data_IF_073509750236
#
_entry.id   IF_073509750236
#
_cell.length_a   1.000
_cell.length_b   1.000
_cell.length_c   1.000
_cell.angle_alpha   90.00
_cell.angle_beta   90.00
_cell.angle_gamma   90.00
#
_symmetry.space_group_name_H-M   'P 1'
#
loop_
_entity.id
_entity.type
_entity.pdbx_description
1 polymer ?
#
# COMPACT_ATOMS: atom_id res chain seq x y z
N UNK A 1 66.59 -22.50 3.14
CA UNK A 1 65.35 -24.04 2.90
C UNK A 1 64.43 -23.04 4.54
N UNK A 2 63.13 -22.82 4.43
CA UNK A 2 62.75 -21.11 4.13
C UNK A 2 61.69 -21.01 4.76
N UNK A 3 61.77 -19.43 5.17
CA UNK A 3 60.92 -18.72 6.42
C UNK A 3 59.21 -18.80 5.81
N UNK A 4 59.49 -19.24 4.36
CA UNK A 4 58.21 -18.96 3.69
C UNK A 4 57.02 -19.62 3.60
N UNK A 5 57.46 -20.62 4.45
CA UNK A 5 55.77 -22.28 4.14
C UNK A 5 54.90 -21.61 5.34
N UNK A 6 54.96 -20.94 6.24
CA UNK A 6 54.61 -20.79 7.52
C UNK A 6 53.34 -19.79 7.45
N UNK A 7 53.32 -18.83 6.19
CA UNK A 7 52.79 -17.79 6.30
C UNK A 7 51.69 -17.92 5.95
N UNK A 8 51.74 -18.92 4.70
CA UNK A 8 50.26 -19.50 3.85
C UNK A 8 49.44 -20.15 3.81
N UNK A 9 48.84 -20.28 5.41
CA UNK A 9 47.64 -21.08 6.43
C UNK A 9 47.36 -19.97 6.59
N UNK A 10 47.38 -18.77 6.94
CA UNK A 10 46.65 -17.45 7.57
C UNK A 10 45.36 -16.67 6.61
N UNK A 11 45.75 -17.14 5.43
CA UNK A 11 44.95 -15.96 4.42
C UNK A 11 43.76 -16.62 3.40
N UNK A 12 43.02 -17.34 4.32
CA UNK A 12 41.94 -17.81 3.78
C UNK A 12 40.65 -18.21 4.91
N UNK A 13 40.76 -16.85 5.40
CA UNK A 13 39.56 -16.49 6.56
C UNK A 13 38.56 -15.32 6.34
N UNK A 14 39.46 -14.58 5.81
CA UNK A 14 38.51 -13.12 5.66
C UNK A 14 38.33 -12.40 4.56
N UNK A 15 37.34 -13.23 3.75
CA UNK A 15 36.46 -12.80 2.55
C UNK A 15 35.15 -13.21 2.67
N UNK A 16 34.48 -12.89 4.42
CA UNK A 16 33.24 -13.40 4.42
C UNK A 16 32.43 -11.44 4.56
N UNK A 17 32.41 -11.02 3.15
CA UNK A 17 31.82 -9.48 3.33
C UNK A 17 30.30 -9.94 3.54
N UNK A 18 29.71 -10.41 4.79
CA UNK A 18 28.65 -10.68 5.23
C UNK A 18 28.07 -8.84 5.28
N UNK A 19 27.17 -9.02 4.21
CA UNK A 19 26.62 -7.54 3.92
C UNK A 19 25.04 -7.80 4.74
N UNK A 20 25.57 -7.82 6.12
CA UNK A 20 24.43 -7.99 7.56
C UNK A 20 23.97 -6.32 6.99
N UNK A 21 23.23 -5.93 6.30
CA UNK A 21 22.67 -4.63 6.22
C UNK A 21 21.91 -4.86 7.09
N UNK A 22 21.64 -4.14 8.47
CA UNK A 22 21.26 -3.73 9.71
C UNK A 22 19.74 -3.53 8.90
N UNK A 23 18.91 -4.30 9.73
CA UNK A 23 17.13 -4.04 8.64
C UNK A 23 16.61 -2.74 9.51
N UNK A 24 17.23 -1.88 9.01
CA UNK A 24 16.97 -0.65 9.49
C UNK A 24 15.02 -0.54 9.67
N UNK A 25 14.52 -0.23 10.43
CA UNK A 25 13.25 -0.50 10.83
C UNK A 25 12.41 0.98 9.94
N UNK A 26 11.88 0.53 8.68
CA UNK A 26 11.49 1.28 7.96
C UNK A 26 9.94 1.94 8.26
N UNK A 27 10.19 3.21 9.39
CA UNK A 27 9.18 3.72 9.45
C UNK A 27 8.76 4.48 8.38
N UNK A 28 7.35 4.54 7.75
CA UNK A 28 6.99 5.00 7.11
C UNK A 28 7.69 6.21 6.52
N UNK A 29 8.14 7.01 5.74
CA UNK A 29 8.34 8.30 5.14
C UNK A 29 7.76 9.40 6.04
N UNK A 30 7.62 10.81 5.73
CA UNK A 30 6.96 11.67 7.00
C UNK A 30 6.09 12.23 5.76
N UNK A 31 6.68 12.40 4.39
CA UNK A 31 5.83 12.01 2.90
C UNK A 31 4.49 11.25 2.43
N UNK A 32 4.93 9.91 3.27
CA UNK A 32 4.00 9.41 3.25
C UNK A 32 2.78 9.14 4.33
N UNK A 33 3.13 9.37 5.42
CA UNK A 33 2.46 9.74 6.32
C UNK A 33 1.88 10.86 6.38
N UNK A 34 1.87 12.05 5.58
CA UNK A 34 1.24 13.21 5.71
C UNK A 34 0.40 13.41 4.12
N UNK A 35 0.68 12.37 3.35
CA UNK A 35 0.04 12.34 2.11
C UNK A 35 -1.32 11.19 2.39
N UNK A 36 -1.04 10.21 3.08
CA UNK A 36 -2.05 9.47 3.91
C UNK A 36 -3.34 9.88 4.46
N UNK A 37 -2.72 10.80 5.46
CA UNK A 37 -3.45 11.48 6.33
C UNK A 37 -4.31 12.58 5.43
N UNK A 38 -4.22 13.09 4.51
CA UNK A 38 -4.76 14.02 3.49
C UNK A 38 -5.96 13.40 2.92
N UNK A 39 -5.48 12.49 2.59
CA UNK A 39 -6.32 11.60 1.75
C UNK A 39 -7.48 10.72 2.62
N UNK A 40 -7.16 10.22 3.95
CA UNK A 40 -7.97 9.06 4.97
C UNK A 40 -8.86 10.65 5.58
N UNK A 41 -8.45 12.05 5.57
CA UNK A 41 -9.80 12.69 6.11
C UNK A 41 -10.17 13.15 4.68
N UNK A 42 -9.96 13.00 3.80
CA UNK A 42 -10.73 13.48 2.64
C UNK A 42 -12.09 12.34 2.18
N UNK A 43 -11.98 11.25 2.88
CA UNK A 43 -12.96 9.93 2.62
C UNK A 43 -14.21 10.27 3.63
N UNK A 44 -14.18 11.75 4.31
CA UNK A 44 -15.76 12.15 5.05
C UNK A 44 -16.41 12.74 4.18
N UNK A 45 -15.86 13.43 2.58
CA UNK A 45 -16.48 13.88 1.72
C UNK A 45 -16.75 12.96 0.30
N UNK A 46 -16.37 11.74 0.46
CA UNK A 46 -16.05 10.88 -0.60
C UNK A 46 -15.01 11.20 -1.64
N UNK A 47 -13.88 11.61 -0.81
CA UNK A 47 -12.76 12.54 -1.74
C UNK A 47 -12.85 13.53 -2.79
N UNK A 48 -14.00 14.34 -2.63
CA UNK A 48 -14.62 15.57 -3.60
C UNK A 48 -13.41 16.63 -3.16
N UNK A 49 -12.41 16.83 -2.40
CA UNK A 49 -11.75 17.66 -2.40
C UNK A 49 -10.30 17.70 -2.88
N UNK A 50 -10.11 16.33 -3.06
CA UNK A 50 -9.04 15.59 -3.64
C UNK A 50 -9.22 15.17 -4.99
N UNK A 51 -10.55 15.60 -5.59
CA UNK A 51 -10.45 15.33 -6.66
C UNK A 51 -10.32 16.13 -7.82
N UNK A 52 -9.56 15.48 -9.12
CA UNK A 52 -8.84 16.20 -9.66
C UNK A 52 -9.72 16.19 -11.75
N UNK A 53 -8.72 16.54 -12.69
CA UNK A 53 -9.44 15.68 -13.96
C UNK A 53 -10.14 14.74 -13.82
N UNK A 54 -11.42 14.72 -14.40
CA UNK A 54 -12.23 13.59 -15.09
C UNK A 54 -11.69 12.81 -16.26
N UNK A 55 -11.55 10.78 -15.92
CA UNK A 55 -10.83 10.59 -16.68
C UNK A 55 -11.85 9.59 -17.68
N UNK A 56 -11.64 8.82 -18.37
CA UNK A 56 -13.00 8.11 -19.61
C UNK A 56 -13.01 6.84 -18.31
N UNK A 57 -14.91 7.20 -18.24
CA UNK A 57 -15.17 6.66 -17.13
C UNK A 57 -15.22 5.00 -17.45
N UNK A 58 -15.17 4.37 -16.48
CA UNK A 58 -14.75 2.96 -16.60
C UNK A 58 -16.60 2.10 -15.72
N UNK A 59 -17.30 1.50 -16.78
CA UNK A 59 -18.82 0.89 -16.28
C UNK A 59 -19.43 2.39 -15.94
N UNK A 60 -20.03 1.72 -14.98
CA UNK A 60 -20.97 2.18 -13.93
C UNK A 60 -20.43 3.53 -12.75
N UNK A 61 -19.04 3.95 -13.21
CA UNK A 61 -17.74 4.46 -12.40
C UNK A 61 -16.98 5.32 -13.03
N UNK A 62 -17.49 6.68 -12.77
CA UNK A 62 -17.17 7.61 -13.23
C UNK A 62 -15.15 7.22 -12.06
N UNK A 63 -14.10 7.90 -13.52
CA UNK A 63 -12.95 7.51 -12.92
C UNK A 63 -12.15 9.22 -12.70
N UNK A 64 -11.65 9.91 -11.63
CA UNK A 64 -11.29 10.70 -11.57
C UNK A 64 -9.91 11.08 -11.21
N UNK A 65 -8.61 11.43 -11.19
CA UNK A 65 -7.50 12.07 -11.20
C UNK A 65 -7.15 12.62 -10.08
N UNK A 66 -6.84 12.10 -8.99
CA UNK A 66 -6.53 12.38 -7.74
C UNK A 66 -5.76 13.41 -7.42
N UNK A 67 -5.86 14.27 -6.86
CA UNK A 67 -5.00 15.74 -6.33
C UNK A 67 -3.82 15.41 -5.48
N UNK A 68 -4.44 14.30 -4.84
CA UNK A 68 -3.59 13.54 -3.27
C UNK A 68 -2.60 12.40 -4.10
N UNK A 69 -1.53 12.39 -3.96
CA UNK A 69 -0.89 11.62 -4.47
C UNK A 69 0.07 10.76 -3.51
N UNK A 70 0.72 9.49 -3.44
CA UNK A 70 1.62 9.23 -2.28
C UNK A 70 2.65 8.76 -2.72
N UNK A 71 4.29 8.94 -2.01
CA UNK A 71 5.18 8.78 -2.63
C UNK A 71 5.28 7.21 -3.13
N UNK A 72 5.84 7.38 -4.42
CA UNK A 72 6.39 6.09 -5.59
C UNK A 72 4.87 5.69 -6.19
N UNK A 73 3.49 6.18 -5.89
CA UNK A 73 2.82 6.20 -6.81
C UNK A 73 2.92 6.26 -8.51
N UNK A 74 2.78 5.72 -9.31
CA UNK A 74 2.60 5.80 -10.80
C UNK A 74 1.61 6.14 -10.95
N UNK A 75 0.13 6.24 -10.66
CA UNK A 75 -0.96 6.92 -10.42
C UNK A 75 -2.31 7.04 -9.81
N UNK A 76 -2.61 7.72 -9.10
CA UNK A 76 -3.52 7.96 -8.17
C UNK A 76 -5.04 7.88 -8.89
N UNK A 77 -6.08 7.43 -8.53
CA UNK A 77 -7.59 7.73 -9.39
C UNK A 77 -8.47 7.49 -7.60
N UNK A 78 -9.73 8.30 -8.23
CA UNK A 78 -11.17 8.46 -7.45
C UNK A 78 -11.83 7.48 -7.89
N UNK A 79 -12.55 6.78 -8.02
CA UNK A 79 -13.43 6.19 -7.97
C UNK A 79 -15.19 6.25 -7.87
N UNK A 80 -15.95 7.13 -8.20
CA UNK A 80 -17.11 7.04 -7.77
C UNK A 80 -18.80 6.26 -8.36
N UNK A 81 -19.11 5.86 -7.71
CA UNK A 81 -20.26 4.91 -8.01
C UNK A 81 -21.19 5.88 -8.22
N UNK A 82 -22.04 5.85 -10.04
CA UNK A 82 -23.40 7.25 -9.67
C UNK A 82 -24.30 6.23 -10.29
N UNK A 83 -24.39 5.56 -9.05
CA UNK A 83 -25.72 4.49 -9.26
C UNK A 83 -26.70 5.40 -8.08
N UNK A 84 -27.99 5.20 -8.66
CA UNK A 84 -29.14 5.76 -7.41
C UNK A 84 -29.24 5.15 -5.92
N UNK A 85 -28.33 3.78 -6.25
CA UNK A 85 -28.36 3.61 -4.73
C UNK A 85 -26.76 3.43 -4.05
N UNK A 86 -25.84 3.76 -4.63
CA UNK A 86 -24.71 3.76 -4.16
C UNK A 86 -23.94 5.04 -4.72
N UNK A 87 -23.90 5.92 -3.91
CA UNK A 87 -22.49 7.09 -4.35
C UNK A 87 -21.68 7.39 -3.62
N UNK A 88 -20.81 6.26 -3.25
CA UNK A 88 -19.93 6.05 -2.62
C UNK A 88 -18.28 6.39 -3.51
N UNK A 89 -18.05 6.75 -3.13
CA UNK A 89 -15.81 6.32 -3.63
C UNK A 89 -15.27 5.47 -2.90
N UNK A 90 -13.87 5.39 -4.02
CA UNK A 90 -12.91 4.86 -3.46
C UNK A 90 -11.90 5.65 -4.15
N UNK A 91 -10.74 5.46 -3.75
CA UNK A 91 -9.36 5.89 -3.85
C UNK A 91 -8.59 4.56 -4.01
N UNK A 92 -7.72 5.16 -4.85
CA UNK A 92 -6.72 4.36 -5.33
C UNK A 92 -5.42 4.79 -6.03
N UNK A 93 -4.53 3.78 -5.60
CA UNK A 93 -2.97 4.12 -5.96
C UNK A 93 -2.22 2.97 -6.85
N UNK A 94 -2.03 2.99 -7.83
CA UNK A 94 -0.56 2.12 -8.61
C UNK A 94 0.08 2.50 -7.86
N UNK A 95 1.08 1.50 -7.21
CA UNK A 95 2.37 1.52 -6.84
C UNK A 95 3.16 0.71 -7.70
N UNK A 96 2.80 -0.09 -8.82
CA UNK A 96 3.68 -1.13 -9.27
C UNK A 96 3.06 -1.59 -10.56
N UNK A 97 3.50 -1.39 -11.46
CA UNK A 97 3.44 -2.29 -12.68
C UNK A 97 4.92 -2.63 -13.73
N UNK A 98 4.98 -3.73 -14.17
CA UNK A 98 5.78 -4.70 -15.32
C UNK A 98 6.08 -5.99 -14.26
N UNK A 99 6.86 -6.77 -15.10
CA UNK A 99 6.82 -8.48 -15.39
C UNK A 99 7.63 -9.07 -14.27
N UNK A 100 8.00 -7.94 -13.48
CA UNK A 100 9.15 -8.64 -12.33
C UNK A 100 7.94 -8.85 -11.12
N UNK A 101 7.62 -10.33 -10.77
CA UNK A 101 7.27 -10.59 -9.41
C UNK A 101 7.82 -10.01 -8.15
N UNK A 102 9.29 -10.36 -8.47
CA UNK A 102 9.81 -10.45 -6.69
C UNK A 102 9.99 -8.91 -6.23
N UNK A 103 9.95 -8.04 -7.85
CA UNK A 103 10.09 -6.62 -7.24
C UNK A 103 8.13 -6.03 -7.03
N UNK A 104 7.44 -6.69 -7.88
CA UNK A 104 6.06 -6.25 -7.09
C UNK A 104 5.71 -7.44 -5.42
N UNK A 105 6.13 -8.15 -5.23
CA UNK A 105 6.15 -8.61 -4.05
C UNK A 105 7.12 -7.47 -2.74
N UNK A 106 8.25 -6.98 -3.29
CA UNK A 106 8.58 -6.36 -2.15
C UNK A 106 8.06 -5.12 -2.31
N UNK A 107 7.58 -4.30 -3.20
CA UNK A 107 6.35 -3.03 -3.41
C UNK A 107 5.20 -3.20 -2.59
N UNK A 108 4.66 -4.32 -2.73
CA UNK A 108 3.57 -5.17 -1.33
C UNK A 108 3.62 -5.37 -0.31
N UNK A 109 4.78 -5.66 -0.05
CA UNK A 109 5.16 -5.59 1.68
C UNK A 109 5.44 -4.58 1.90
N UNK A 110 6.24 -3.74 1.42
CA UNK A 110 6.52 -2.31 1.60
C UNK A 110 5.27 -1.25 1.63
N UNK A 111 4.23 -1.52 0.65
CA UNK A 111 3.16 -0.71 1.07
C UNK A 111 2.42 -1.28 2.59
N UNK A 112 2.41 -2.21 2.57
CA UNK A 112 1.70 -3.15 4.27
C UNK A 112 2.77 -1.90 4.91
N UNK A 113 3.77 -2.45 5.23
CA UNK A 113 4.73 -2.13 6.20
C UNK A 113 4.40 -0.45 6.66
N UNK A 114 4.03 0.39 5.72
CA UNK A 114 3.91 1.84 5.58
C UNK A 114 2.63 1.62 5.82
N UNK A 115 1.74 1.28 4.91
CA UNK A 115 0.22 1.39 5.91
C UNK A 115 0.15 1.42 7.23
N UNK A 116 0.87 -0.05 7.86
CA UNK A 116 0.13 -0.47 9.16
C UNK A 116 1.12 0.46 10.41
N UNK A 117 2.54 0.64 9.95
CA UNK A 117 3.54 1.44 11.00
C UNK A 117 2.63 3.36 10.78
N UNK A 118 1.84 3.50 9.92
CA UNK A 118 1.98 4.88 9.82
C UNK A 118 0.96 5.20 10.89
N UNK A 119 1.09 6.63 11.77
CA UNK A 119 0.21 6.86 12.79
C UNK A 119 0.04 8.73 11.99
N UNK A 120 -1.54 8.86 12.61
CA UNK A 120 -2.06 9.85 11.67
C UNK A 120 -2.45 10.57 13.07
N UNK A 121 -2.05 11.86 13.18
CA UNK A 121 -2.60 13.17 14.11
C UNK A 121 -4.09 13.01 14.22
N UNK A 122 -5.47 12.52 14.68
CA UNK A 122 -6.64 13.10 14.46
C UNK A 122 -7.07 14.77 14.84
N UNK A 123 -8.34 14.88 14.57
CA UNK A 123 -8.90 16.08 14.64
C UNK A 123 -9.15 16.60 16.22
N UNK A 124 -9.38 15.56 16.74
CA UNK A 124 -9.46 15.62 18.32
C UNK A 124 -7.78 15.17 19.04
N UNK A 125 -6.94 15.33 18.51
CA UNK A 125 -5.48 14.61 19.22
C UNK A 125 -5.41 13.13 19.18
N UNK A 126 -6.62 12.49 19.07
CA UNK A 126 -6.27 10.86 19.37
C UNK A 126 -4.79 10.55 17.88
N UNK A 127 -4.65 9.80 18.39
CA UNK A 127 -3.61 8.71 17.28
C UNK A 127 -4.60 7.76 16.67
N UNK A 128 -4.34 7.59 14.67
CA UNK A 128 -5.44 6.55 14.39
C UNK A 128 -4.14 6.04 13.45
N UNK A 129 -4.29 4.51 13.11
CA UNK A 129 -3.62 4.06 12.54
C UNK A 129 -4.17 2.87 11.98
N UNK A 130 -3.43 2.03 10.87
CA UNK A 130 -4.72 0.91 10.12
C UNK A 130 -4.12 -0.23 11.06
N UNK A 131 -4.40 -1.42 11.08
CA UNK A 131 -4.48 -2.48 11.51
C UNK A 131 -5.23 -3.54 10.99
N UNK A 132 -4.27 -4.61 10.93
CA UNK A 132 -4.50 -5.77 10.21
C UNK A 132 -3.13 -6.54 10.10
N UNK A 133 -3.03 -7.70 9.28
CA UNK A 133 -1.93 -8.93 8.90
C UNK A 133 -1.41 -8.74 7.57
N UNK A 134 -0.55 -9.04 7.45
CA UNK A 134 0.12 -9.26 6.10
C UNK A 134 -0.34 -10.74 5.74
N UNK A 135 -1.23 -10.99 4.27
CA UNK A 135 -1.59 -11.81 4.06
C UNK A 135 -0.26 -11.99 3.14
N UNK A 136 0.73 -13.31 2.85
CA UNK A 136 2.12 -13.45 2.09
C UNK A 136 1.25 -14.23 0.70
N UNK A 137 1.98 -13.45 -0.43
CA UNK A 137 1.34 -14.22 -1.51
C UNK A 137 2.18 -15.33 -1.43
N UNK A 138 0.88 -16.18 -2.31
CA UNK A 138 1.75 -17.68 -2.75
C UNK A 138 2.33 -17.73 -3.97
N UNK A 139 3.16 -18.15 -4.16
CA UNK A 139 3.66 -18.31 -5.67
C UNK A 139 3.10 -18.67 -6.88
N UNK A 140 2.00 -19.93 -6.07
CA UNK A 140 1.50 -20.75 -7.24
C UNK A 140 0.07 -19.49 -7.48
N UNK A 141 -0.44 -18.47 -6.69
CA UNK A 141 -1.49 -17.58 -7.00
C UNK A 141 -1.23 -16.11 -7.43
N UNK A 142 -1.82 -16.01 -8.57
CA UNK A 142 -1.95 -14.41 -9.41
C UNK A 142 -2.65 -13.24 -8.95
N UNK A 143 -2.79 -13.80 -7.75
CA UNK A 143 -3.27 -12.57 -6.56
C UNK A 143 -3.47 -12.49 -5.11
N UNK A 144 -3.30 -11.64 -4.39
CA UNK A 144 -2.92 -11.57 -3.04
C UNK A 144 -3.42 -10.21 -2.23
N UNK A 145 -4.15 -10.45 -1.20
CA UNK A 145 -5.08 -8.83 -0.59
C UNK A 145 -4.71 -8.77 0.50
N UNK A 146 -3.96 -7.62 0.97
CA UNK A 146 -3.94 -8.02 2.29
C UNK A 146 -5.01 -6.23 2.89
N UNK A 147 -5.68 -6.78 3.77
CA UNK A 147 -6.62 -5.82 4.25
C UNK A 147 -6.21 -5.02 5.29
N UNK A 148 -6.29 -4.11 6.27
CA UNK A 148 -6.24 -3.48 7.15
C UNK A 148 -7.47 -2.56 7.43
N UNK A 149 -7.98 -2.07 8.93
CA UNK A 149 -8.91 -1.94 8.93
C UNK A 149 -8.38 -0.34 9.80
N UNK A 150 -8.49 0.84 9.39
CA UNK A 150 -8.31 1.77 10.19
C UNK A 150 -9.19 2.21 11.50
N UNK A 151 -8.51 1.91 12.83
CA UNK A 151 -8.62 1.67 14.26
C UNK A 151 -8.98 2.82 14.51
N UNK A 152 -10.03 3.69 14.77
CA UNK A 152 -11.07 4.32 15.07
C UNK A 152 -12.27 4.68 15.04
N UNK A 153 -12.66 5.85 16.27
CA UNK A 153 -14.30 5.39 17.14
C UNK A 153 -15.04 6.12 16.13
N UNK A 154 -14.99 7.36 14.85
CA UNK A 154 -15.58 7.57 14.38
C UNK A 154 -16.28 6.65 13.14
N UNK A 155 -17.78 6.58 13.53
CA UNK A 155 -18.70 5.84 12.56
C UNK A 155 -18.67 5.90 11.14
N UNK A 156 -18.21 7.07 10.62
CA UNK A 156 -18.42 6.70 9.00
C UNK A 156 -16.99 6.12 8.41
N UNK A 157 -15.98 5.41 9.40
CA UNK A 157 -14.71 4.65 9.28
C UNK A 157 -15.14 3.29 9.91
N UNK A 158 -16.18 3.01 10.32
CA UNK A 158 -16.97 1.43 10.90
C UNK A 158 -15.85 0.77 9.68
N UNK A 159 -16.35 0.46 8.68
CA UNK A 159 -15.96 0.07 7.61
C UNK A 159 -14.96 0.58 6.06
N UNK A 160 -14.25 1.24 6.79
CA UNK A 160 -13.04 2.17 5.75
C UNK A 160 -11.88 1.18 6.31
N UNK A 161 -11.16 0.30 4.84
CA UNK A 161 -10.11 -0.34 4.91
C UNK A 161 -9.08 0.29 4.32
N UNK A 162 -7.66 0.10 3.84
CA UNK A 162 -6.54 -0.04 3.15
C UNK A 162 -6.80 -1.47 2.84
N UNK A 163 -6.65 -1.44 1.76
CA UNK A 163 -6.33 -3.03 1.07
C UNK A 163 -4.97 -2.77 -0.09
N UNK A 164 -3.91 -3.84 0.42
CA UNK A 164 -3.31 -3.60 -1.05
C UNK A 164 -3.22 -5.39 -1.55
N UNK A 165 -3.76 -4.72 -2.65
CA UNK A 165 -3.25 -5.84 -3.97
C UNK A 165 -2.28 -6.14 -4.62
N UNK A 166 -1.93 -7.69 -4.60
CA UNK A 166 -0.71 -8.28 -5.98
C UNK A 166 -1.20 -9.06 -6.32
N UNK A 167 -1.40 -8.32 -8.03
CA UNK A 167 -2.54 -9.11 -8.84
C UNK A 167 -1.79 -9.42 -10.06
N UNK A 168 -1.60 -10.67 -10.35
CA UNK A 168 -0.88 -11.15 -11.78
C UNK A 168 -1.50 -11.54 -13.06
N UNK A 169 -1.27 -10.81 -14.34
CA UNK A 169 -2.36 -11.21 -15.08
C UNK A 169 -0.79 -11.87 -16.25
N UNK A 170 -1.75 -11.50 -17.77
CA UNK A 170 -0.40 -12.27 -18.69
C UNK A 170 0.34 -10.85 -19.41
N UNK A 171 -0.29 -9.56 -18.81
CA UNK A 171 0.75 -8.39 -18.81
C UNK A 171 1.50 -7.96 -17.82
N UNK A 172 1.97 -8.66 -17.13
CA UNK A 172 3.11 -8.58 -15.86
C UNK A 172 2.20 -8.88 -14.50
N UNK A 173 2.88 -7.55 -13.09
CA UNK A 173 2.32 -7.60 -12.32
C UNK A 173 2.00 -6.17 -12.04
N UNK A 174 0.67 -6.05 -10.73
CA UNK A 174 0.50 -4.80 -10.71
C UNK A 174 0.38 -4.67 -9.07
N UNK A 175 0.41 -3.62 -8.54
CA UNK A 175 0.47 -3.43 -7.19
C UNK A 175 -0.47 -2.18 -6.71
N UNK A 176 -1.58 -2.57 -5.95
CA UNK A 176 -2.28 -1.66 -5.71
C UNK A 176 -2.56 -1.16 -4.39
N UNK A 177 -2.77 -0.06 -3.86
CA UNK A 177 -3.24 0.13 -2.59
C UNK A 177 -4.77 0.95 -3.18
N UNK A 178 -5.64 0.57 -2.08
CA UNK A 178 -7.19 0.70 -2.05
C UNK A 178 -7.36 1.64 -1.32
N UNK A 179 -8.60 2.25 -0.62
CA UNK A 179 -8.94 2.92 0.08
C UNK A 179 -10.49 3.06 0.08
N UNK A 180 -10.99 2.60 0.86
CA UNK A 180 -12.27 2.56 0.60
C UNK A 180 -13.39 2.15 1.89
N UNK A 181 -14.64 1.48 1.60
CA UNK A 181 -15.39 1.51 2.49
C UNK A 181 -15.63 -0.29 2.11
N UNK A 182 -15.34 -1.03 2.77
CA UNK A 182 -16.28 -2.63 2.43
C UNK A 182 -17.39 -2.78 3.25
N UNK A 183 -18.09 -3.13 2.18
CA UNK A 183 -19.41 -3.83 2.72
C UNK A 183 -19.52 -4.74 3.00
N UNK A 184 -20.19 -5.43 4.70
CA UNK A 184 -19.78 -6.76 5.06
C UNK A 184 -20.43 -7.35 3.82
N UNK A 185 -20.33 -8.91 3.38
CA UNK A 185 -20.96 -9.98 3.12
C UNK A 185 -22.11 -10.39 3.41
N UNK A 186 -22.77 -10.12 4.73
CA UNK A 186 -23.96 -10.42 5.08
C UNK A 186 -24.80 -9.42 4.94
N UNK A 187 -24.81 -8.17 4.10
CA UNK A 187 -26.44 -7.62 3.32
C UNK A 187 -26.55 -7.90 2.03
N UNK A 188 -27.01 -9.35 2.12
CA UNK A 188 -28.13 -9.65 0.84
C UNK A 188 -28.71 -9.00 0.50
N UNK A 189 -29.21 -8.62 -0.94
CA UNK A 189 -30.24 -8.02 -1.32
C UNK A 189 -31.43 -8.36 -0.97
#
# INVERSE_FOLDING_TARGET
MNKATTYLLLFLCSFHYSKAQFYKSILPSEAFSDSLSVIVQDFKKNFATIEGMQLPSQGEMDVYRSKATIPGALHCSIYRFHSLQDTTASWQAILYEGDNYEQAVKIYKNTFRQLKKTKMKWVDKSIISFTGELEMPVENVRFAVTSLQLNIIDKPYRSFYGEIELTGSYDGWEVHLNLHNRKKDTEKY
#
